data_IF_608880324391
#
_entry.id   IF_608880324391
#
_cell.length_a   1.000
_cell.length_b   1.000
_cell.length_c   1.000
_cell.angle_alpha   90.00
_cell.angle_beta   90.00
_cell.angle_gamma   90.00
#
_symmetry.space_group_name_H-M   'P 1'
#
loop_
_entity.id
_entity.type
_entity.pdbx_description
1 polymer ?
#
# COMPACT_ATOMS: atom_id res chain seq x y z
N UNK A 1 49.66 -30.53 5.78
CA UNK A 1 48.57 -29.83 4.35
C UNK A 1 47.31 -30.44 5.67
N UNK A 2 45.93 -29.66 5.58
CA UNK A 2 45.78 -28.23 4.86
C UNK A 2 45.24 -27.08 5.61
N UNK A 3 44.85 -25.81 4.88
CA UNK A 3 44.97 -25.02 5.94
C UNK A 3 43.70 -24.29 6.34
N UNK A 4 44.05 -23.77 7.34
CA UNK A 4 42.84 -22.83 7.69
C UNK A 4 42.64 -21.94 6.90
N UNK A 5 41.52 -21.58 6.29
CA UNK A 5 41.00 -21.08 4.86
C UNK A 5 40.43 -19.69 5.46
N UNK A 6 41.27 -18.63 5.34
CA UNK A 6 40.51 -17.37 6.48
C UNK A 6 39.33 -17.06 5.91
N UNK A 7 38.03 -17.05 6.85
CA UNK A 7 37.46 -16.26 6.52
C UNK A 7 37.40 -14.89 5.90
N UNK A 8 37.29 -14.44 5.16
CA UNK A 8 37.16 -13.16 4.10
C UNK A 8 36.22 -12.47 4.42
N UNK A 9 36.32 -11.13 4.87
CA UNK A 9 35.37 -10.85 4.99
C UNK A 9 33.99 -10.06 3.74
N UNK A 10 33.28 -10.77 3.51
CA UNK A 10 32.35 -10.74 2.23
C UNK A 10 32.20 -9.29 1.61
N UNK A 11 32.72 -9.61 0.86
CA UNK A 11 32.64 -8.32 -0.12
C UNK A 11 31.42 -7.56 -0.47
N UNK A 12 30.47 -6.24 -0.42
CA UNK A 12 29.37 -5.73 -0.56
C UNK A 12 29.37 -6.24 -2.16
N UNK A 13 29.88 -6.53 -3.33
CA UNK A 13 30.22 -6.45 -4.61
C UNK A 13 30.25 -7.95 -5.04
N UNK A 14 30.57 -8.81 -3.94
CA UNK A 14 30.31 -10.62 -4.40
C UNK A 14 29.38 -11.29 -4.19
N UNK A 15 28.75 -9.96 -3.02
CA UNK A 15 27.37 -10.40 -2.61
C UNK A 15 26.15 -9.78 -3.52
N UNK A 16 26.34 -8.68 -3.80
CA UNK A 16 25.59 -8.29 -5.68
C UNK A 16 25.88 -8.86 -6.65
N UNK A 17 26.74 -9.74 -6.59
CA UNK A 17 27.06 -10.88 -7.79
C UNK A 17 25.83 -11.91 -8.06
N UNK A 18 25.72 -12.24 -6.44
CA UNK A 18 24.69 -13.38 -6.73
C UNK A 18 23.17 -12.93 -6.97
N UNK A 19 22.98 -13.97 -7.67
CA UNK A 19 21.38 -14.03 -8.61
C UNK A 19 20.79 -14.77 -7.86
N UNK A 20 21.07 -16.23 -6.93
CA UNK A 20 20.77 -16.71 -6.47
C UNK A 20 20.29 -16.71 -5.05
N UNK A 21 18.30 -16.69 -4.95
CA UNK A 21 17.99 -16.00 -3.33
C UNK A 21 18.20 -17.04 -2.55
N UNK A 22 18.45 -18.40 -2.92
CA UNK A 22 18.77 -20.02 -2.26
C UNK A 22 19.71 -19.95 -1.35
N UNK A 23 20.81 -19.17 -1.99
CA UNK A 23 22.33 -19.23 -1.96
C UNK A 23 22.44 -18.06 -0.89
N UNK A 24 21.84 -16.52 -1.23
CA UNK A 24 21.56 -15.85 -0.22
C UNK A 24 20.93 -16.20 1.00
N UNK A 25 20.21 -16.42 1.15
CA UNK A 25 19.46 -17.09 2.14
C UNK A 25 20.39 -18.46 3.15
N UNK A 26 20.97 -19.13 2.38
CA UNK A 26 21.74 -19.96 3.34
C UNK A 26 23.40 -19.26 4.14
N UNK A 27 23.35 -17.98 3.37
CA UNK A 27 24.45 -17.66 3.81
C UNK A 27 23.83 -16.74 4.74
N UNK A 28 22.84 -16.13 4.63
CA UNK A 28 21.95 -15.29 5.84
C UNK A 28 22.16 -16.24 7.11
N UNK A 29 21.96 -17.65 6.87
CA UNK A 29 21.50 -18.43 8.27
C UNK A 29 22.95 -18.95 8.75
N UNK A 30 23.96 -18.68 7.79
CA UNK A 30 25.14 -19.32 8.18
C UNK A 30 26.64 -17.99 8.95
N UNK A 31 25.67 -17.15 8.59
CA UNK A 31 26.89 -15.60 8.90
C UNK A 31 26.18 -15.60 10.29
N UNK A 32 27.28 -15.24 11.50
CA UNK A 32 27.43 -14.95 12.43
C UNK A 32 27.53 -13.36 12.90
N UNK A 33 28.78 -12.68 11.69
CA UNK A 33 28.80 -11.42 11.78
C UNK A 33 27.07 -10.64 11.57
N UNK A 34 27.48 -9.40 12.33
CA UNK A 34 26.30 -8.74 12.65
C UNK A 34 26.55 -7.71 10.97
N UNK A 35 27.36 -7.08 10.35
CA UNK A 35 27.32 -6.56 9.28
C UNK A 35 27.29 -7.29 8.09
N UNK A 36 28.58 -8.70 8.33
CA UNK A 36 27.59 -9.72 7.18
C UNK A 36 26.24 -9.91 6.72
N UNK A 37 25.58 -10.45 7.18
CA UNK A 37 23.76 -10.33 7.68
C UNK A 37 23.32 -8.62 7.26
N UNK A 38 23.52 -7.52 6.96
CA UNK A 38 23.21 -6.80 7.18
C UNK A 38 23.77 -6.54 5.46
N UNK A 39 24.84 -7.05 4.86
CA UNK A 39 25.37 -7.03 3.98
C UNK A 39 24.65 -8.13 2.32
N UNK A 40 24.40 -9.41 3.82
CA UNK A 40 23.29 -10.14 2.84
C UNK A 40 22.14 -10.17 2.42
N UNK A 41 21.61 -9.02 3.74
CA UNK A 41 19.96 -9.01 2.93
C UNK A 41 20.04 -7.60 2.59
N UNK A 42 21.02 -6.78 2.19
CA UNK A 42 20.96 -5.73 1.27
C UNK A 42 21.30 -6.18 -0.16
N UNK A 43 21.91 -6.90 -0.36
CA UNK A 43 22.02 -8.40 -1.66
C UNK A 43 20.52 -8.71 -2.11
N UNK A 44 20.14 -9.32 -1.03
CA UNK A 44 18.91 -9.80 -1.26
C UNK A 44 17.88 -9.07 -1.40
N UNK A 45 17.73 -7.48 -1.25
CA UNK A 45 16.81 -6.99 -0.90
C UNK A 45 16.67 -6.25 -2.95
N UNK A 46 18.32 -6.06 -3.20
CA UNK A 46 18.43 -5.65 -4.36
C UNK A 46 18.51 -7.13 -5.60
N UNK A 47 19.04 -7.83 -5.47
CA UNK A 47 18.13 -8.95 -6.51
C UNK A 47 17.01 -9.12 -6.48
N UNK A 48 15.99 -8.74 -5.35
CA UNK A 48 14.72 -9.26 -5.60
C UNK A 48 13.92 -8.20 -5.94
N UNK A 49 14.52 -6.55 -5.73
CA UNK A 49 14.14 -5.34 -6.71
C UNK A 49 14.40 -5.73 -8.45
N UNK A 50 15.68 -5.95 -8.47
CA UNK A 50 16.16 -6.05 -10.06
C UNK A 50 14.91 -7.29 -10.28
N UNK A 51 14.63 -8.62 -10.06
CA UNK A 51 13.49 -9.68 -10.54
C UNK A 51 12.59 -8.50 -10.72
N UNK A 52 11.98 -8.10 -9.54
CA UNK A 52 10.50 -7.37 -9.90
C UNK A 52 10.99 -6.62 -10.89
N UNK A 53 11.78 -5.42 -10.70
CA UNK A 53 11.51 -4.25 -11.76
C UNK A 53 11.27 -5.20 -13.05
N UNK A 54 11.92 -6.37 -13.49
CA UNK A 54 12.48 -7.00 -14.90
C UNK A 54 11.32 -7.39 -15.12
N UNK A 55 10.25 -7.98 -14.27
CA UNK A 55 8.98 -8.94 -14.48
C UNK A 55 7.89 -7.29 -14.58
N UNK A 56 8.42 -6.55 -14.32
CA UNK A 56 7.27 -5.41 -14.67
C UNK A 56 7.81 -4.56 -16.22
N UNK A 57 8.96 -4.48 -16.45
CA UNK A 57 9.73 -4.21 -17.32
C UNK A 57 9.08 -5.05 -18.62
N UNK A 58 8.83 -6.07 -18.44
CA UNK A 58 8.69 -6.90 -19.44
C UNK A 58 7.01 -7.09 -19.30
N UNK A 59 6.54 -6.74 -18.36
CA UNK A 59 4.77 -6.58 -18.97
C UNK A 59 4.52 -5.55 -19.65
N UNK A 60 5.18 -4.42 -19.23
CA UNK A 60 5.52 -3.15 -19.77
C UNK A 60 5.85 -3.27 -21.04
N UNK A 61 7.21 -4.23 -21.92
CA UNK A 61 7.13 -4.24 -23.19
C UNK A 61 5.95 -5.04 -23.87
N UNK A 62 5.41 -6.02 -23.37
CA UNK A 62 4.42 -6.54 -23.68
C UNK A 62 3.12 -5.60 -24.36
N UNK A 63 2.34 -5.22 -23.54
CA UNK A 63 1.55 -4.48 -23.57
C UNK A 63 1.87 -3.39 -24.54
N UNK A 64 3.08 -2.54 -24.83
CA UNK A 64 3.58 -1.41 -25.43
C UNK A 64 3.31 -2.11 -26.85
N UNK A 65 4.42 -3.45 -27.26
CA UNK A 65 4.12 -4.25 -28.25
C UNK A 65 2.91 -4.43 -28.87
N UNK A 66 2.06 -4.76 -28.03
CA UNK A 66 0.69 -5.44 -28.19
C UNK A 66 -0.16 -3.63 -29.05
N UNK A 67 0.30 -2.55 -28.62
CA UNK A 67 -0.50 -1.20 -28.55
C UNK A 67 0.72 -0.81 -30.18
N UNK A 68 1.40 -1.32 -30.17
CA UNK A 68 2.79 -0.79 -31.52
C UNK A 68 1.57 -1.43 -32.68
N UNK A 69 1.32 -2.99 -32.62
CA UNK A 69 0.91 -3.49 -33.72
C UNK A 69 -0.41 -3.08 -33.81
N UNK A 70 -1.37 -2.91 -32.55
CA UNK A 70 -2.79 -2.39 -33.37
C UNK A 70 -2.64 -0.88 -33.84
N UNK A 71 -1.73 -0.07 -33.43
CA UNK A 71 -1.34 0.96 -34.41
C UNK A 71 -1.07 1.01 -35.80
N UNK A 72 0.01 -0.29 -35.98
CA UNK A 72 0.59 -0.32 -37.33
C UNK A 72 -0.36 -1.16 -37.99
N UNK A 73 -1.37 -1.86 -37.31
CA UNK A 73 -2.76 -2.61 -38.42
C UNK A 73 -3.72 -1.43 -38.82
N UNK A 74 -3.70 -0.33 -38.11
CA UNK A 74 -4.71 1.38 -38.10
C UNK A 74 -4.23 1.23 -39.84
N UNK A 75 -2.80 1.52 -39.90
CA UNK A 75 -2.52 2.41 -41.17
C UNK A 75 -2.96 1.76 -42.90
N UNK A 76 -3.84 0.68 -43.17
CA UNK A 76 -4.21 0.43 -44.34
C UNK A 76 -5.48 0.57 -44.79
N UNK A 77 -6.02 1.77 -45.21
CA UNK A 77 -7.13 2.14 -46.43
C UNK A 77 -7.33 1.24 -47.68
N UNK A 78 -7.98 0.48 -47.73
CA UNK A 78 -8.49 -0.66 -48.97
C UNK A 78 -9.54 -1.63 -48.70
N UNK A 79 -10.37 -0.86 -49.62
CA UNK A 79 -11.72 -1.33 -49.03
C UNK A 79 -12.86 -3.02 -49.87
N UNK A 80 -13.49 -2.77 -49.86
CA UNK A 80 -14.32 -4.05 -50.15
C UNK A 80 -15.36 -4.98 -49.08
N UNK A 81 -16.44 -4.56 -48.77
CA UNK A 81 -17.87 -4.88 -48.97
C UNK A 81 -18.34 -6.37 -48.52
N UNK A 82 -19.14 -5.99 -47.83
CA UNK A 82 -20.20 -7.51 -47.76
C UNK A 82 -20.72 -7.36 -46.18
N UNK A 83 -22.21 -6.56 -46.03
CA UNK A 83 -23.08 -6.73 -45.81
C UNK A 83 -23.14 -8.35 -44.49
N UNK A 84 -24.14 -8.04 -43.36
CA UNK A 84 -25.11 -6.99 -43.01
C UNK A 84 -25.65 -7.76 -41.79
N UNK A 85 -26.03 -7.22 -40.46
CA UNK A 85 -27.88 -7.74 -40.57
C UNK A 85 -27.99 -6.18 -39.81
N UNK A 86 -29.09 -5.82 -39.91
CA UNK A 86 -30.26 -4.34 -39.47
C UNK A 86 -31.41 -5.01 -38.47
N UNK A 87 -31.41 -4.64 -37.14
CA UNK A 87 -32.69 -3.77 -36.39
C UNK A 87 -32.68 -2.63 -35.07
N UNK A 88 -32.57 -1.92 -35.48
CA UNK A 88 -33.99 -1.04 -35.61
C UNK A 88 -34.22 -1.49 -34.07
N UNK A 89 -35.06 -0.19 -33.17
CA UNK A 89 -35.56 1.26 -33.36
C UNK A 89 -35.25 2.32 -31.74
N UNK A 90 -35.17 3.67 -32.18
CA UNK A 90 -36.39 4.78 -31.69
C UNK A 90 -35.41 5.70 -31.07
N UNK A 91 -34.80 6.49 -31.57
CA UNK A 91 -35.57 7.94 -31.37
C UNK A 91 -35.80 8.65 -29.85
N UNK A 92 -35.41 9.53 -29.96
CA UNK A 92 -35.30 11.18 -30.61
C UNK A 92 -34.50 12.34 -30.17
N UNK A 93 -33.67 12.94 -30.70
CA UNK A 93 -33.31 14.33 -30.39
C UNK A 93 -34.49 15.68 -30.43
N UNK A 94 -34.50 16.28 -29.91
CA UNK A 94 -34.73 17.89 -30.42
C UNK A 94 -33.14 18.96 -29.44
N UNK A 95 -32.99 19.98 -30.31
CA UNK A 95 -32.44 21.37 -29.96
C UNK A 95 -33.21 22.44 -29.23
N UNK A 96 -32.61 23.59 -28.40
CA UNK A 96 -32.43 24.68 -28.31
C UNK A 96 -33.60 25.26 -27.62
N UNK A 97 -33.51 26.83 -27.35
CA UNK A 97 -32.48 27.44 -25.92
C UNK A 97 -33.30 28.28 -25.49
N UNK A 98 -32.86 29.75 -24.81
CA UNK A 98 -32.77 29.79 -23.88
C UNK A 98 -33.03 31.68 -23.53
N UNK A 99 -33.10 32.09 -22.09
CA UNK A 99 -33.35 33.43 -22.26
C UNK A 99 -33.67 33.64 -20.56
N UNK A 100 -32.96 34.35 -19.17
CA UNK A 100 -33.03 35.72 -19.43
C UNK A 100 -33.89 36.52 -18.21
N UNK A 101 -33.34 36.58 -16.80
CA UNK A 101 -33.92 37.36 -15.74
C UNK A 101 -34.10 39.24 -16.34
N UNK A 102 -34.82 39.84 -15.13
CA UNK A 102 -34.70 40.10 -13.59
C UNK A 102 -35.99 41.30 -13.86
N UNK A 103 -36.27 42.05 -12.96
CA UNK A 103 -35.42 42.02 -11.46
C UNK A 103 -36.08 42.54 -10.35
N UNK A 104 -35.71 42.88 -8.82
CA UNK A 104 -34.68 43.41 -8.28
C UNK A 104 -35.06 43.65 -6.53
N UNK A 105 -33.87 44.03 -6.29
CA UNK A 105 -33.46 45.33 -5.53
C UNK A 105 -33.47 44.65 -3.77
N UNK A 106 -32.78 45.27 -3.04
CA UNK A 106 -32.93 45.96 -1.67
C UNK A 106 -31.79 45.07 -0.36
N UNK A 107 -30.71 45.82 -0.02
CA UNK A 107 -30.22 45.62 0.76
C UNK A 107 -30.50 46.82 1.86
N UNK A 108 -30.28 47.17 3.19
CA UNK A 108 -29.14 46.46 3.77
C UNK A 108 -29.01 46.43 5.37
N UNK A 109 -27.83 46.32 5.80
CA UNK A 109 -27.19 46.35 7.47
C UNK A 109 -27.79 45.65 8.53
N UNK A 110 -26.01 44.90 8.95
CA UNK A 110 -25.70 45.48 10.22
C UNK A 110 -26.77 45.57 11.53
N UNK A 111 -25.90 43.99 12.55
CA UNK A 111 -25.64 44.43 13.88
C UNK A 111 -25.24 43.00 14.44
N UNK A 112 -24.34 43.29 15.45
CA UNK A 112 -23.71 42.52 16.56
C UNK A 112 -24.85 42.44 17.75
N UNK A 113 -25.24 41.07 18.65
CA UNK A 113 -25.28 40.99 19.76
C UNK A 113 -24.44 39.62 20.49
N UNK A 114 -24.23 39.83 21.73
CA UNK A 114 -22.89 38.83 22.17
C UNK A 114 -23.36 37.96 23.02
N UNK A 115 -22.46 36.60 23.03
CA UNK A 115 -22.27 35.78 24.42
C UNK A 115 -23.39 35.40 25.05
N UNK A 116 -23.37 34.14 24.90
CA UNK A 116 -23.95 33.02 26.46
C UNK A 116 -22.58 31.82 26.43
N UNK A 117 -22.02 32.13 26.91
CA UNK A 117 -20.79 30.95 28.14
C UNK A 117 -21.50 29.85 27.98
N UNK A 118 -20.99 28.63 27.66
CA UNK A 118 -21.27 27.21 27.97
C UNK A 118 -20.15 26.58 27.92
N UNK A 119 -20.21 26.57 29.51
CA UNK A 119 -18.70 25.01 30.04
C UNK A 119 -18.50 24.37 28.91
N UNK A 120 -16.67 24.04 28.82
CA UNK A 120 -17.00 22.58 27.96
C UNK A 120 -16.80 21.70 28.98
N UNK A 121 -17.77 20.54 28.99
CA UNK A 121 -18.38 19.15 29.11
C UNK A 121 -17.21 18.97 28.47
N UNK A 122 -16.40 17.43 28.56
CA UNK A 122 -14.91 16.75 28.26
C UNK A 122 -15.89 16.29 27.05
N UNK A 123 -16.23 16.85 25.89
CA UNK A 123 -16.20 16.04 24.52
C UNK A 123 -15.37 14.85 24.71
N UNK A 124 -15.84 13.32 24.59
CA UNK A 124 -15.43 12.09 24.38
C UNK A 124 -14.54 12.67 22.80
N UNK A 125 -13.37 11.92 22.68
CA UNK A 125 -12.85 12.80 21.46
C UNK A 125 -13.34 11.95 20.75
N UNK A 126 -14.00 12.95 19.64
CA UNK A 126 -15.23 13.10 18.82
C UNK A 126 -14.68 11.88 17.62
N UNK A 127 -15.15 10.35 17.77
CA UNK A 127 -15.16 9.11 16.81
C UNK A 127 -13.88 9.57 15.24
N UNK A 128 -14.93 10.39 14.81
CA UNK A 128 -14.23 11.12 13.56
C UNK A 128 -12.90 11.53 13.51
N UNK A 129 -12.65 12.33 14.73
CA UNK A 129 -11.39 13.00 14.51
C UNK A 129 -10.11 11.65 14.91
N UNK A 130 -10.75 11.09 15.51
CA UNK A 130 -9.39 9.43 15.98
C UNK A 130 -9.08 8.53 14.86
N UNK A 131 -10.57 8.18 13.98
CA UNK A 131 -10.41 7.64 12.82
C UNK A 131 -9.08 8.21 11.66
N UNK A 132 -9.42 9.84 12.04
CA UNK A 132 -8.48 10.23 10.83
C UNK A 132 -7.16 10.73 11.65
N UNK A 133 -7.35 10.43 12.92
CA UNK A 133 -5.78 10.70 12.99
C UNK A 133 -5.49 9.47 13.07
N UNK A 134 -5.78 8.09 13.42
CA UNK A 134 -5.09 6.82 12.78
C UNK A 134 -4.88 6.24 11.51
N UNK A 135 -5.79 7.27 10.61
CA UNK A 135 -5.23 7.00 9.17
C UNK A 135 -3.95 7.89 8.98
N UNK A 136 -3.64 9.18 9.01
CA UNK A 136 -2.59 9.56 9.13
C UNK A 136 -1.31 9.40 10.03
N UNK A 137 -1.41 8.97 10.93
CA UNK A 137 -0.34 8.32 11.56
C UNK A 137 -0.04 7.19 10.36
N UNK A 138 -0.80 6.31 10.17
CA UNK A 138 -0.20 4.99 8.93
C UNK A 138 0.47 5.46 7.86
N UNK A 139 -0.23 6.89 7.05
CA UNK A 139 0.24 7.25 6.13
C UNK A 139 1.70 7.54 6.41
N UNK A 140 1.87 8.14 7.69
CA UNK A 140 3.12 9.02 8.11
C UNK A 140 4.04 7.27 8.38
N UNK A 141 3.84 6.96 8.74
CA UNK A 141 4.53 5.32 9.18
C UNK A 141 5.06 4.51 7.83
N UNK A 142 4.01 4.27 6.79
CA UNK A 142 4.12 3.74 5.50
C UNK A 142 5.05 5.25 4.10
N UNK A 143 5.21 6.32 4.72
CA UNK A 143 5.40 7.32 3.95
C UNK A 143 6.78 6.71 2.69
N UNK A 144 7.88 6.05 2.99
CA UNK A 144 8.69 6.03 3.05
C UNK A 144 8.97 4.81 1.92
N UNK A 145 7.68 3.90 2.35
CA UNK A 145 7.58 2.57 1.19
C UNK A 145 6.90 2.73 -0.32
N UNK A 146 7.68 2.21 -1.12
CA UNK A 146 7.30 2.40 -2.62
C UNK A 146 5.96 1.09 -2.55
N UNK A 147 5.06 1.99 -3.70
CA UNK A 147 3.39 0.55 -3.70
C UNK A 147 2.60 0.75 -2.28
N UNK A 148 2.83 1.98 -1.62
CA UNK A 148 1.71 2.09 -0.49
C UNK A 148 1.27 3.50 -0.66
N UNK A 149 -0.08 3.58 -0.90
CA UNK A 149 -1.02 4.71 -0.84
C UNK A 149 -1.89 4.34 0.04
N UNK A 150 -2.09 4.75 1.31
CA UNK A 150 -2.90 4.98 2.75
C UNK A 150 -3.95 5.62 2.54
N UNK A 151 -5.36 5.53 1.94
CA UNK A 151 -6.71 7.05 1.21
C UNK A 151 -7.58 5.99 2.42
N UNK A 152 -8.15 4.99 2.99
CA UNK A 152 -9.20 4.83 3.53
C UNK A 152 -8.50 3.14 4.46
N UNK A 153 -9.60 2.65 5.30
CA UNK A 153 -8.99 1.23 5.87
C UNK A 153 -10.05 0.33 5.11
N UNK A 154 -10.23 0.64 3.52
CA UNK A 154 -10.81 -0.95 3.20
C UNK A 154 -9.87 -0.83 1.78
N UNK A 155 -9.94 -0.24 0.40
CA UNK A 155 -8.98 -0.93 -0.55
C UNK A 155 -8.01 -0.59 -0.55
N UNK A 156 -7.25 0.62 0.16
CA UNK A 156 -6.12 0.60 0.47
C UNK A 156 -4.95 -0.52 1.27
N UNK A 157 -5.64 -1.61 1.37
CA UNK A 157 -5.48 -2.58 2.38
C UNK A 157 -5.73 -4.08 1.56
N UNK A 158 -6.41 -3.84 0.63
CA UNK A 158 -6.65 -5.01 0.11
C UNK A 158 -5.41 -6.38 -0.62
N UNK A 159 -4.46 -5.46 -0.99
CA UNK A 159 -3.14 -6.22 -1.46
C UNK A 159 -2.21 -7.16 0.11
N UNK A 160 -2.66 -6.45 1.10
CA UNK A 160 -1.75 -7.02 2.29
C UNK A 160 -0.29 -6.15 2.43
N UNK A 161 -0.03 -5.10 1.26
CA UNK A 161 1.11 -4.53 1.38
C UNK A 161 1.33 -3.20 2.18
N UNK A 162 0.40 -2.63 2.64
CA UNK A 162 0.11 -1.68 3.46
C UNK A 162 -0.02 -2.21 5.15
N UNK A 163 -0.50 -3.54 5.42
CA UNK A 163 -0.15 -3.98 6.32
C UNK A 163 1.52 -4.44 6.55
N UNK A 164 1.65 -4.84 5.93
CA UNK A 164 3.72 -5.31 5.67
C UNK A 164 4.21 -4.02 5.76
N UNK A 165 4.37 -2.86 5.26
CA UNK A 165 4.85 -1.59 5.24
C UNK A 165 4.75 -1.24 6.65
N UNK A 166 3.75 -1.54 7.00
CA UNK A 166 3.58 -0.90 8.74
C UNK A 166 3.88 -1.79 9.37
N UNK A 167 4.09 -3.29 9.54
CA UNK A 167 4.32 -3.92 10.34
C UNK A 167 6.38 -3.61 10.61
N UNK A 168 6.61 -3.79 9.22
CA UNK A 168 8.19 -3.72 8.83
C UNK A 168 8.61 -2.27 9.45
N UNK A 169 8.21 -0.84 9.63
CA UNK A 169 8.64 -0.38 10.24
C UNK A 169 8.82 0.19 11.51
N UNK A 170 8.30 -0.73 12.47
CA UNK A 170 8.44 -1.35 13.77
C UNK A 170 9.63 -2.59 14.01
N UNK A 171 9.23 -3.06 12.66
CA UNK A 171 10.17 -4.43 12.59
C UNK A 171 11.18 -4.87 11.30
N UNK A 172 11.91 -4.14 10.98
CA UNK A 172 12.73 -4.19 9.78
C UNK A 172 13.37 -5.11 9.50
N UNK A 173 14.02 -5.91 10.59
CA UNK A 173 14.27 -7.05 11.06
C UNK A 173 13.81 -8.59 10.65
N UNK A 174 12.27 -8.13 10.70
CA UNK A 174 11.34 -8.95 10.63
C UNK A 174 11.09 -10.00 9.42
N UNK A 175 11.06 -9.59 8.02
CA UNK A 175 10.89 -10.11 6.87
C UNK A 175 11.62 -8.57 5.96
N UNK A 176 11.84 -8.87 4.69
CA UNK A 176 12.53 -8.29 3.08
C UNK A 176 11.20 -7.37 2.97
N UNK A 177 11.20 -6.04 3.11
CA UNK A 177 9.75 -5.80 2.13
C UNK A 177 9.55 -5.73 0.66
N UNK A 178 11.06 -5.57 0.29
CA UNK A 178 11.11 -5.32 -1.24
C UNK A 178 10.73 -6.49 -2.08
N UNK A 179 10.92 -7.75 -1.42
CA UNK A 179 10.38 -9.00 -2.24
C UNK A 179 9.03 -9.07 -1.92
N UNK A 180 8.07 -8.37 -1.73
CA UNK A 180 6.79 -8.61 -1.06
C UNK A 180 6.16 -8.26 -3.02
N UNK A 181 5.25 -8.72 -3.23
CA UNK A 181 4.28 -9.16 -4.43
C UNK A 181 2.86 -8.20 -4.03
N UNK A 182 2.34 -7.50 -4.27
CA UNK A 182 0.51 -7.09 -4.69
C UNK A 182 -0.28 -8.14 -5.01
N UNK A 183 0.16 -8.92 -5.55
CA UNK A 183 -0.37 -10.34 -6.39
C UNK A 183 -0.14 -11.42 -5.75
N UNK A 184 -0.08 -11.53 -4.59
CA UNK A 184 0.33 -12.23 -3.65
C UNK A 184 -0.36 -12.05 -2.22
N UNK A 185 -1.76 -11.79 -2.31
CA UNK A 185 -1.82 -10.66 -0.96
C UNK A 185 -2.57 -11.79 0.03
N UNK A 186 -2.65 -12.94 -0.21
CA UNK A 186 -2.91 -13.95 1.43
C UNK A 186 -1.42 -14.24 2.09
N UNK A 187 -0.02 -14.40 1.48
CA UNK A 187 0.71 -14.44 1.74
C UNK A 187 1.36 -12.85 2.75
N UNK A 188 1.00 -12.04 1.73
CA UNK A 188 1.12 -10.76 2.62
C UNK A 188 0.77 -10.58 3.86
N UNK A 189 -0.59 -10.68 4.14
CA UNK A 189 -1.92 -10.90 4.88
C UNK A 189 -0.97 -12.09 6.10
N UNK A 190 -1.01 -13.38 5.78
CA UNK A 190 0.06 -14.42 6.79
C UNK A 190 1.14 -13.65 7.43
N UNK A 191 2.04 -13.00 6.80
CA UNK A 191 3.35 -12.83 7.25
C UNK A 191 3.35 -11.44 7.71
N UNK A 192 1.98 -10.48 7.21
CA UNK A 192 1.96 -9.13 8.17
C UNK A 192 1.65 -9.80 9.82
N UNK A 193 -0.01 -10.04 9.55
CA UNK A 193 0.01 -10.79 11.17
C UNK A 193 0.28 -11.55 12.01
N UNK A 194 1.12 -12.91 11.36
CA UNK A 194 1.96 -13.64 12.13
C UNK A 194 3.11 -13.08 12.73
N UNK A 195 3.70 -11.89 11.79
CA UNK A 195 4.89 -11.21 12.55
C UNK A 195 4.55 -9.65 13.34
N UNK A 196 3.33 -9.89 13.36
CA UNK A 196 2.64 -8.54 14.53
C UNK A 196 2.05 -9.23 15.55
N UNK A 197 1.40 -10.32 15.66
CA UNK A 197 1.47 -11.20 16.62
C UNK A 197 2.69 -11.69 17.46
N UNK A 198 3.65 -12.15 16.60
CA UNK A 198 4.98 -12.78 17.33
C UNK A 198 5.75 -11.71 18.07
N UNK A 199 5.71 -10.65 17.37
CA UNK A 199 6.40 -9.36 17.83
C UNK A 199 6.04 -8.25 18.33
N UNK A 200 4.63 -7.92 18.34
CA UNK A 200 4.27 -6.67 18.86
C UNK A 200 3.02 -7.67 20.16
N UNK A 201 2.38 -8.61 19.77
CA UNK A 201 1.75 -9.53 20.56
C UNK A 201 0.07 -8.98 20.47
N UNK A 202 0.13 -8.53 18.92
CA UNK A 202 -1.43 -8.28 18.34
C UNK A 202 -1.87 -8.97 18.37
N UNK A 203 -3.35 -9.38 18.81
CA UNK A 203 -4.16 -10.50 18.40
C UNK A 203 -4.67 -10.77 16.82
N UNK A 204 -4.21 -11.83 16.16
CA UNK A 204 -5.23 -11.74 14.37
C UNK A 204 -6.71 -11.58 15.20
N UNK A 205 -7.31 -10.42 14.67
CA UNK A 205 -8.94 -9.92 14.45
C UNK A 205 -9.37 -10.76 13.17
N UNK A 206 -8.35 -10.70 12.02
CA UNK A 206 -7.95 -10.87 10.58
C UNK A 206 -7.87 -12.49 10.44
N UNK A 207 -8.77 -12.93 9.31
CA UNK A 207 -8.49 -13.82 8.68
C UNK A 207 -8.04 -13.90 7.15
N UNK A 208 -6.72 -14.32 6.96
CA UNK A 208 -5.57 -14.15 5.90
C UNK A 208 -7.11 -14.18 4.78
N UNK A 209 -7.50 -15.58 4.58
CA UNK A 209 -8.15 -16.48 3.59
C UNK A 209 -9.43 -15.70 3.53
N UNK A 210 -10.28 -14.74 4.10
CA UNK A 210 -11.37 -14.26 4.36
C UNK A 210 -11.10 -12.78 3.91
N UNK A 211 -10.13 -12.14 3.79
CA UNK A 211 -9.56 -10.67 3.33
C UNK A 211 -9.39 -11.46 1.79
N UNK A 212 -8.66 -12.51 1.67
CA UNK A 212 -8.55 -12.31 -0.02
C UNK A 212 -9.96 -12.90 -0.76
N UNK A 213 -10.90 -13.66 -0.13
CA UNK A 213 -12.23 -13.59 -0.68
C UNK A 213 -13.23 -12.80 -1.31
N UNK A 214 -12.79 -11.57 -0.24
CA UNK A 214 -13.84 -10.41 -0.44
C UNK A 214 -13.40 -9.55 -1.68
N UNK A 215 -13.91 -8.69 -2.23
CA UNK A 215 -12.92 -8.14 -3.20
C UNK A 215 -12.42 -6.98 -2.58
N UNK A 216 -13.13 -6.19 -1.50
CA UNK A 216 -12.47 -5.03 -0.71
C UNK A 216 -13.00 -5.43 0.76
N UNK A 217 -12.26 -5.19 2.09
CA UNK A 217 -12.00 -5.68 3.49
C UNK A 217 -12.76 -4.70 4.45
N UNK A 218 -13.51 -4.71 5.21
CA UNK A 218 -14.60 -4.15 6.11
C UNK A 218 -13.98 -3.19 6.69
N UNK A 219 -13.71 -2.02 6.13
CA UNK A 219 -13.61 -0.96 6.81
C UNK A 219 -13.60 -0.76 8.26
N UNK A 220 -14.72 -1.72 9.29
CA UNK A 220 -14.20 -1.48 10.43
C UNK A 220 -13.74 -2.43 10.66
N UNK A 221 -13.73 -3.51 10.50
CA UNK A 221 -12.72 -4.36 10.72
C UNK A 221 -10.98 -4.75 10.44
N UNK A 222 -10.53 -3.45 9.50
CA UNK A 222 -9.42 -3.11 9.26
C UNK A 222 -9.58 -1.63 10.32
N UNK A 223 -10.04 -1.12 10.34
CA UNK A 223 -9.82 -0.22 11.64
C UNK A 223 -9.58 -0.67 12.89
N UNK A 224 -10.08 -1.63 13.34
CA UNK A 224 -10.30 -2.21 14.88
C UNK A 224 -8.93 -2.87 14.78
N UNK A 225 -8.72 -3.71 13.66
CA UNK A 225 -7.31 -4.20 13.88
C UNK A 225 -6.34 -3.03 13.59
N UNK A 226 -6.06 -1.87 12.67
CA UNK A 226 -4.76 -1.10 13.53
C UNK A 226 -5.02 -0.38 14.42
N UNK A 227 -6.37 -0.22 15.06
CA UNK A 227 -6.22 0.07 16.44
C UNK A 227 -5.41 -0.31 17.33
N UNK A 228 -5.91 -1.74 17.02
CA UNK A 228 -5.59 -2.86 17.93
C UNK A 228 -3.84 -2.95 18.03
N UNK A 229 -3.27 -2.83 16.99
CA UNK A 229 -1.87 -3.47 16.57
C UNK A 229 -1.53 -2.01 16.90
N UNK A 230 -1.78 -0.88 17.09
CA UNK A 230 -1.36 0.83 17.57
C UNK A 230 -1.36 0.71 18.78
N UNK A 231 -1.99 -0.30 20.07
CA UNK A 231 -2.45 -0.46 20.96
C UNK A 231 -1.29 -0.88 21.58
N UNK A 232 -1.19 -2.32 20.94
CA UNK A 232 0.09 -3.12 21.64
C UNK A 232 0.94 -2.58 21.19
N UNK A 233 1.70 -1.77 20.32
CA UNK A 233 2.68 -1.04 20.22
C UNK A 233 3.04 -0.02 21.06
N UNK A 234 2.00 0.76 21.20
CA UNK A 234 1.86 1.71 22.88
C UNK A 234 2.19 0.85 24.14
N UNK A 235 1.90 -0.09 24.13
CA UNK A 235 2.07 -1.02 25.39
C UNK A 235 3.51 -1.48 25.44
N UNK A 236 4.48 -1.62 24.52
CA UNK A 236 5.32 -1.95 24.38
C UNK A 236 6.92 -0.79 24.39
N UNK A 237 6.22 0.22 24.45
CA UNK A 237 6.87 1.42 24.20
C UNK A 237 7.04 1.71 22.85
N UNK A 238 6.81 1.08 21.57
CA UNK A 238 7.51 1.47 20.32
C UNK A 238 6.70 2.65 19.67
N UNK A 239 5.66 3.12 20.29
CA UNK A 239 4.88 4.37 19.85
C UNK A 239 4.47 5.30 21.09
N UNK A 240 5.19 6.59 21.06
CA UNK A 240 5.36 7.68 22.48
C UNK A 240 3.80 8.19 22.37
N UNK A 241 3.45 7.77 22.71
CA UNK A 241 1.93 9.00 23.28
C UNK A 241 2.71 10.21 24.26
N UNK A 242 2.04 11.12 24.14
CA UNK A 242 2.75 12.89 24.65
C UNK A 242 1.49 12.11 26.21
N UNK A 243 2.28 12.04 27.22
CA UNK A 243 1.55 11.34 28.82
C UNK A 243 1.05 13.20 29.05
N UNK A 244 -0.17 12.97 29.06
CA UNK A 244 -0.64 14.33 29.94
C UNK A 244 -0.59 14.43 31.22
N UNK A 245 0.87 15.43 31.78
CA UNK A 245 0.56 15.72 33.45
C UNK A 245 -0.32 16.40 33.24
#
# INVERSE_FOLDING_TARGET
MESKAAAGKLTSEELAAIEDEEVLNKMMDTAADFEERRLIRAALRDLLKRKRDKREQDRGSRQQDLKEQVLSRAGTPGGGVGTGNTAAKQQTATKKPPGQLPPSAGGPAARSAASVQKCPSAAAPNAKNVKQMLLDWCRAKTEPYEGVNIQNFSSSWKDGIAFCALVHRFFPDAFEYSTLNPYEPRENFQLAFSTAERLAGCPPLLDPDDLVRMSEPDWKCVYTYIQEFYRCLVEKGLVKTKKRF
#
